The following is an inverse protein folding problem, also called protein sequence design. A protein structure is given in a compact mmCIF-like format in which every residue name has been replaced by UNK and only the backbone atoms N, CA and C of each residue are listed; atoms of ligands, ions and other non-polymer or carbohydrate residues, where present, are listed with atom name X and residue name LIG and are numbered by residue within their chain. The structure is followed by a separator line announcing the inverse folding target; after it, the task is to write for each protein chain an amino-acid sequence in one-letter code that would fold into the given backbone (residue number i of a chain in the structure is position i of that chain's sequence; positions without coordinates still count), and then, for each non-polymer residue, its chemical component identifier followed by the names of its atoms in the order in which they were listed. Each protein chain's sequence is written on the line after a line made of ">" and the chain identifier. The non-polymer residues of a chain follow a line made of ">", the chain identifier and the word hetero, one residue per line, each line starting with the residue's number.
data_IF_487776266432
#
_entry.id   IF_487776266432
#
_cell.length_a   1.000
_cell.length_b   1.000
_cell.length_c   1.000
_cell.angle_alpha   90.00
_cell.angle_beta   90.00
_cell.angle_gamma   90.00
#
_symmetry.space_group_name_H-M   'P 1'
#
loop_
_entity.id
_entity.type
_entity.pdbx_description
1 polymer ?
#
# COMPACT_ATOMS: atom_id res chain seq x y z
N UNK A 1 -6.20 -6.80 -15.66
CA UNK A 1 -5.52 -6.80 -16.48
C UNK A 1 -4.23 -6.70 -15.10
N UNK A 2 -3.15 -7.51 -15.11
CA UNK A 2 -2.72 -7.64 -13.73
C UNK A 2 -1.86 -5.76 -13.97
N UNK A 3 -1.36 -5.43 -12.57
CA UNK A 3 -0.49 -3.98 -13.26
C UNK A 3 0.38 -4.60 -12.78
N UNK A 4 1.46 -4.03 -14.05
CA UNK A 4 2.82 -4.29 -13.85
C UNK A 4 3.88 -3.33 -13.40
N UNK A 5 3.28 -2.32 -12.96
CA UNK A 5 3.74 -1.18 -11.98
C UNK A 5 4.02 -1.80 -10.42
N UNK A 6 2.94 -2.20 -9.59
CA UNK A 6 2.69 -2.47 -8.27
C UNK A 6 2.86 -4.22 -8.27
N UNK A 7 3.07 -5.14 -9.57
CA UNK A 7 2.86 -6.61 -9.30
C UNK A 7 1.47 -7.39 -8.94
N UNK A 8 0.75 -6.48 -9.15
CA UNK A 8 -1.08 -6.48 -8.91
C UNK A 8 -1.30 -6.23 -7.09
N UNK A 9 0.08 -5.59 -6.33
CA UNK A 9 -0.02 -6.04 -4.82
C UNK A 9 -1.05 -4.37 -4.68
N UNK A 10 -0.83 -3.33 -5.55
CA UNK A 10 -1.57 -2.06 -5.27
C UNK A 10 -0.93 -1.11 -4.87
N UNK A 11 0.59 -1.17 -4.33
CA UNK A 11 1.20 -0.04 -3.72
C UNK A 11 2.89 -0.48 -4.76
N UNK A 12 3.58 0.66 -4.66
CA UNK A 12 4.55 1.71 -4.97
C UNK A 12 5.90 1.92 -4.02
N UNK A 13 7.23 1.58 -4.06
CA UNK A 13 7.86 2.10 -2.90
C UNK A 13 7.70 3.84 -3.11
N UNK A 14 7.64 4.49 -2.14
CA UNK A 14 7.27 5.95 -1.86
C UNK A 14 8.51 6.71 -2.45
N UNK A 15 9.43 6.22 -2.21
CA UNK A 15 10.97 6.61 -2.47
C UNK A 15 11.30 6.35 -4.44
N UNK A 16 11.00 5.07 -4.68
CA UNK A 16 10.97 4.97 -6.05
C UNK A 16 9.70 4.34 -6.44
N UNK A 17 8.50 5.50 -6.76
CA UNK A 17 7.43 5.24 -7.27
C UNK A 17 7.51 4.43 -8.45
N UNK A 18 8.16 4.21 -9.41
CA UNK A 18 8.59 3.12 -10.25
C UNK A 18 8.73 1.30 -9.99
N UNK A 19 8.61 1.15 -8.75
CA UNK A 19 8.86 0.52 -8.25
C UNK A 19 7.72 -0.69 -7.07
N UNK A 20 7.36 -1.69 -7.16
CA UNK A 20 6.49 -2.10 -5.89
C UNK A 20 6.81 -2.64 -4.93
N UNK A 21 5.99 -1.95 -3.73
CA UNK A 21 6.28 -2.01 -2.86
C UNK A 21 6.80 -3.27 -2.23
N UNK A 22 6.10 -4.51 -2.11
CA UNK A 22 5.71 -5.28 -1.96
C UNK A 22 5.90 -6.35 -3.49
N UNK A 23 6.17 -7.92 -3.01
CA UNK A 23 6.77 -8.33 -4.17
C UNK A 23 7.83 -9.39 -4.45
N UNK A 24 8.03 -10.08 -5.02
CA UNK A 24 9.86 -10.36 -6.08
C UNK A 24 10.25 -9.88 -6.26
N UNK A 25 9.82 -8.32 -6.81
CA UNK A 25 10.48 -7.36 -7.37
C UNK A 25 10.69 -6.00 -6.44
N UNK A 26 10.24 -6.38 -5.32
CA UNK A 26 9.83 -5.28 -4.40
C UNK A 26 11.11 -4.33 -4.42
N UNK A 27 10.76 -3.12 -4.26
CA UNK A 27 12.19 -2.31 -3.74
C UNK A 27 12.67 -2.39 -2.52
N UNK A 28 14.09 -2.60 -2.54
CA UNK A 28 14.65 -3.43 -1.20
C UNK A 28 15.01 -1.99 -0.10
N UNK A 29 15.07 -1.00 -0.73
CA UNK A 29 15.65 0.66 0.10
C UNK A 29 14.84 0.75 1.12
N UNK A 30 14.61 -0.20 1.40
CA UNK A 30 13.31 0.36 2.91
C UNK A 30 12.14 1.27 3.25
N UNK A 31 11.90 2.28 1.92
CA UNK A 31 11.27 3.12 2.03
C UNK A 31 9.68 2.73 2.36
N UNK A 32 8.81 3.18 2.80
CA UNK A 32 7.27 3.49 3.49
C UNK A 32 7.01 3.00 1.18
N UNK A 33 5.77 2.56 1.63
CA UNK A 33 4.58 2.08 0.46
C UNK A 33 3.50 3.55 0.59
N UNK A 34 3.51 3.85 -0.87
CA UNK A 34 2.90 4.81 -1.36
C UNK A 34 1.54 3.73 -2.41
N UNK A 35 0.51 4.72 -2.14
CA UNK A 35 -0.88 3.93 -3.34
C UNK A 35 0.08 4.20 -5.29
N UNK A 36 -0.22 2.45 -5.75
CA UNK A 36 -0.28 2.56 -7.01
C UNK A 36 -0.74 3.74 -8.06
N UNK A 37 -0.60 4.73 -8.67
CA UNK A 37 -1.18 5.42 -9.05
C UNK A 37 -1.98 5.12 -10.56
N UNK A 38 -1.46 4.01 -10.44
CA UNK A 38 -2.20 3.15 -11.80
C UNK A 38 -3.23 2.52 -11.49
N UNK A 39 -3.47 2.01 -10.39
CA UNK A 39 -4.47 0.74 -10.23
C UNK A 39 -4.84 0.64 -8.83
N UNK A 40 -4.27 1.58 -7.84
CA UNK A 40 -5.08 2.19 -6.77
C UNK A 40 -4.92 3.70 -6.38
N UNK A 41 -4.53 4.58 -7.29
CA UNK A 41 -5.07 5.96 -6.75
C UNK A 41 -5.69 6.39 -5.83
N UNK A 42 -5.35 7.09 -5.26
CA UNK A 42 -6.57 7.75 -3.83
C UNK A 42 -6.35 8.99 -4.04
N UNK A 43 -7.43 9.78 -4.19
CA UNK A 43 -7.77 11.01 -4.09
C UNK A 43 -8.89 11.02 -2.49
N UNK A 44 -8.53 12.28 -2.94
CA UNK A 44 -9.76 12.94 -1.67
C UNK A 44 -10.86 12.05 -1.12
N UNK A 45 -11.38 11.61 -2.78
CA UNK A 45 -12.95 10.71 -2.40
C UNK A 45 -12.73 9.47 -2.53
N UNK A 46 -11.75 9.13 -2.87
CA UNK A 46 -11.36 7.45 -2.85
C UNK A 46 -10.37 6.97 -2.05
N UNK A 47 -10.75 6.43 -0.57
CA UNK A 47 -9.55 5.73 -0.16
C UNK A 47 -9.21 4.41 -0.43
N UNK A 48 -7.29 4.69 -0.66
CA UNK A 48 -6.62 3.52 -1.06
C UNK A 48 -6.76 2.00 -0.79
N UNK A 49 -7.03 1.26 -1.59
CA UNK A 49 -7.31 -0.31 -1.31
C UNK A 49 -5.86 -0.76 0.06
N UNK A 50 -6.38 -1.08 0.83
CA UNK A 50 -5.38 -1.59 2.12
C UNK A 50 -4.64 -2.39 1.40
N UNK A 51 -3.44 -2.64 2.14
CA UNK A 51 -2.82 -3.79 1.75
C UNK A 51 -3.16 -5.23 2.05
N UNK A 52 -2.87 -5.96 1.77
CA UNK A 52 -3.14 -7.60 1.98
C UNK A 52 -2.76 -7.71 3.35
N UNK A 53 -3.18 -8.44 4.71
CA UNK A 53 -2.81 -8.80 5.49
C UNK A 53 -2.73 -7.39 6.66
N UNK A 54 -3.15 -6.10 6.25
CA UNK A 54 -2.69 -4.47 7.48
C UNK A 54 -4.32 -5.23 7.81
N UNK A 55 -4.42 -5.73 9.44
CA UNK A 55 -5.37 -5.60 10.26
C UNK A 55 -4.85 -4.42 11.15
N UNK A 56 -5.86 -3.38 11.35
CA UNK A 56 -6.41 -2.61 11.68
C UNK A 56 -7.28 -2.84 13.06
N UNK A 57 -6.49 -3.91 14.10
CA UNK A 57 -6.90 -3.95 15.29
C UNK A 57 -6.80 -2.87 15.64
N UNK A 58 -7.47 -1.91 15.86
CA UNK A 58 -7.98 -1.24 16.98
C UNK A 58 -9.30 -1.22 17.43
N UNK A 59 -9.15 -2.43 18.60
CA UNK A 59 -10.19 -2.96 19.05
C UNK A 59 -10.45 -1.90 20.12
N UNK A 60 -11.76 -1.56 20.32
CA UNK A 60 -11.80 0.53 21.19
C UNK A 60 -12.07 -0.73 22.47
N UNK A 61 -11.45 -1.66 22.83
CA UNK A 61 -11.91 -2.09 24.51
C UNK A 61 -10.70 -1.46 25.67
N UNK A 62 -10.98 -0.38 26.24
CA UNK A 62 -11.24 -0.10 27.21
C UNK A 62 -9.98 1.23 28.04
N UNK A 63 -9.93 2.12 27.24
CA UNK A 63 -9.03 3.50 27.39
C UNK A 63 -10.03 3.38 29.63
N UNK A 64 -9.77 2.80 30.06
CA UNK A 64 -10.13 3.37 31.61
C UNK A 64 -9.12 4.37 32.14
N UNK A 65 -9.54 5.96 32.02
CA UNK A 65 -9.14 6.95 32.91
C UNK A 65 -8.53 6.24 34.60
#
# INVERSE_FOLDING_TARGET
>A
MPCSLCEDCGWVCEAHPDRPWEGEYACTCGGAGAPCPRCNASDDETAPRMPKGYKTEFDKKGWRH
#
